data_IF_093185640569
#
_entry.id   IF_093185640569
#
_cell.length_a   1.000
_cell.length_b   1.000
_cell.length_c   1.000
_cell.angle_alpha   90.00
_cell.angle_beta   90.00
_cell.angle_gamma   90.00
#
_symmetry.space_group_name_H-M   'P 1'
#
loop_
_entity.id
_entity.type
_entity.pdbx_description
1 polymer ?
2 branched ?
3 water ?
#
# COMPACT_ATOMS: atom_id res chain seq x y z
N UNK A 1 16.07 1.93 7.43
CA UNK A 1 14.84 1.69 6.69
C UNK A 1 13.63 1.57 7.63
N UNK A 2 13.56 2.51 8.59
CA UNK A 2 12.48 2.62 9.58
C UNK A 2 12.13 4.10 9.89
N UNK A 3 10.87 4.47 9.64
CA UNK A 3 10.43 5.86 9.72
C UNK A 3 9.33 5.96 10.76
N UNK A 4 9.52 6.87 11.71
CA UNK A 4 8.56 7.08 12.78
C UNK A 4 7.71 8.31 12.51
N UNK A 5 6.40 8.15 12.73
CA UNK A 5 5.43 9.24 12.59
C UNK A 5 5.65 10.04 11.31
N UNK A 6 5.58 9.36 10.17
CA UNK A 6 5.68 10.10 8.91
C UNK A 6 4.50 11.06 8.72
N UNK A 7 4.76 12.18 8.06
CA UNK A 7 3.70 13.03 7.61
C UNK A 7 2.86 12.33 6.54
N UNK A 8 1.55 12.52 6.63
CA UNK A 8 0.60 12.04 5.63
C UNK A 8 0.00 13.29 4.98
N UNK A 9 0.06 13.41 3.63
CA UNK A 9 0.53 12.41 2.68
C UNK A 9 2.02 12.14 2.77
N UNK A 10 2.37 10.87 2.66
CA UNK A 10 3.74 10.45 2.65
C UNK A 10 4.14 10.11 1.23
N UNK A 11 5.27 10.62 0.79
CA UNK A 11 5.89 10.19 -0.45
C UNK A 11 7.37 10.05 -0.17
N UNK A 12 7.91 8.86 -0.30
CA UNK A 12 9.30 8.67 0.00
C UNK A 12 9.96 7.59 -0.82
N UNK A 13 11.24 7.77 -1.06
CA UNK A 13 12.02 6.81 -1.80
C UNK A 13 12.18 5.55 -0.99
N UNK A 14 12.07 4.41 -1.67
CA UNK A 14 12.33 3.12 -1.07
C UNK A 14 13.80 2.81 -1.37
N UNK A 15 14.65 2.89 -0.36
CA UNK A 15 16.08 2.72 -0.56
C UNK A 15 16.36 1.29 -0.99
N UNK A 16 17.04 1.12 -2.12
CA UNK A 16 17.34 -0.19 -2.65
C UNK A 16 16.16 -0.84 -3.36
N UNK A 17 15.04 -0.15 -3.50
CA UNK A 17 13.86 -0.78 -4.08
C UNK A 17 13.42 -1.99 -3.28
N UNK A 18 12.70 -2.89 -3.95
CA UNK A 18 12.10 -4.07 -3.33
C UNK A 18 12.64 -5.33 -3.98
N UNK A 19 12.83 -6.37 -3.18
CA UNK A 19 13.16 -7.68 -3.71
C UNK A 19 12.27 -8.75 -3.08
N UNK A 20 12.09 -9.88 -3.79
CA UNK A 20 11.27 -10.95 -3.21
C UNK A 20 11.79 -11.42 -1.84
N UNK A 21 10.86 -11.70 -0.94
CA UNK A 21 11.16 -12.11 0.40
C UNK A 21 11.11 -10.98 1.41
N UNK A 22 11.13 -9.74 0.94
CA UNK A 22 11.10 -8.61 1.86
C UNK A 22 9.68 -8.26 2.25
N UNK A 23 9.57 -7.56 3.37
CA UNK A 23 8.28 -7.09 3.85
C UNK A 23 8.27 -5.59 3.93
N UNK A 24 7.11 -5.01 3.70
CA UNK A 24 6.83 -3.63 4.06
C UNK A 24 5.84 -3.70 5.21
N UNK A 25 6.21 -3.11 6.35
CA UNK A 25 5.39 -3.20 7.56
C UNK A 25 4.96 -1.80 7.95
N UNK A 26 3.65 -1.61 8.01
CA UNK A 26 3.05 -0.33 8.38
C UNK A 26 2.23 -0.49 9.64
N UNK A 27 2.52 0.30 10.65
CA UNK A 27 1.63 0.42 11.80
C UNK A 27 0.94 1.77 11.72
N UNK A 28 -0.35 1.78 11.93
CA UNK A 28 -1.09 3.02 11.88
C UNK A 28 -2.44 2.91 12.55
N UNK A 29 -3.31 3.85 12.22
CA UNK A 29 -4.65 3.85 12.76
C UNK A 29 -5.57 4.60 11.82
N UNK A 30 -6.86 4.32 11.97
CA UNK A 30 -7.87 4.91 11.13
C UNK A 30 -8.65 5.96 11.93
N UNK A 31 -8.75 7.18 11.42
CA UNK A 31 -9.55 8.19 12.14
C UNK A 31 -11.03 7.81 12.19
N UNK A 32 -11.74 8.39 13.14
CA UNK A 32 -13.16 8.09 13.33
C UNK A 32 -14.01 8.38 12.08
N UNK A 33 -13.62 9.38 11.29
CA UNK A 33 -14.38 9.80 10.12
C UNK A 33 -13.80 9.41 8.77
N UNK A 34 -13.06 8.32 8.72
CA UNK A 34 -12.38 7.93 7.48
C UNK A 34 -13.34 7.49 6.38
N UNK A 35 -13.00 7.84 5.14
CA UNK A 35 -13.73 7.35 3.98
C UNK A 35 -12.92 6.30 3.19
N UNK A 36 -11.65 6.59 2.99
CA UNK A 36 -10.74 5.69 2.29
C UNK A 36 -9.32 6.17 2.53
N UNK A 37 -8.36 5.29 2.25
CA UNK A 37 -6.97 5.68 2.17
C UNK A 37 -6.31 4.75 1.18
N UNK A 38 -5.07 5.06 0.80
CA UNK A 38 -4.36 4.17 -0.09
C UNK A 38 -2.87 4.10 0.23
N UNK A 39 -2.29 2.95 -0.08
CA UNK A 39 -0.87 2.71 -0.06
C UNK A 39 -0.49 2.40 -1.49
N UNK A 40 0.41 3.20 -2.06
CA UNK A 40 0.81 3.08 -3.45
C UNK A 40 2.29 2.77 -3.55
N UNK A 41 2.65 1.75 -4.32
CA UNK A 41 4.04 1.46 -4.66
C UNK A 41 4.24 1.99 -6.07
N UNK A 42 5.08 3.01 -6.20
CA UNK A 42 5.12 3.86 -7.38
C UNK A 42 6.46 3.82 -8.11
N UNK A 43 6.41 4.19 -9.39
CA UNK A 43 7.60 4.51 -10.17
C UNK A 43 7.78 6.03 -10.11
N UNK A 44 8.58 6.51 -9.17
CA UNK A 44 8.79 7.92 -9.00
C UNK A 44 7.64 8.62 -8.31
N UNK A 45 7.71 9.95 -8.31
CA UNK A 45 6.77 10.78 -7.61
C UNK A 45 6.24 11.95 -8.44
N UNK A 46 6.38 11.85 -9.76
CA UNK A 46 5.83 12.88 -10.63
C UNK A 46 4.34 13.06 -10.41
N UNK A 47 3.91 14.30 -10.50
CA UNK A 47 2.51 14.67 -10.35
C UNK A 47 1.88 14.93 -11.71
N UNK A 48 2.64 15.58 -12.59
CA UNK A 48 2.20 15.79 -13.97
C UNK A 48 3.36 15.55 -14.92
N UNK A 49 3.34 14.43 -15.67
CA UNK A 49 2.34 13.36 -15.64
C UNK A 49 2.41 12.58 -14.34
N UNK A 50 1.30 11.97 -13.98
CA UNK A 50 1.26 11.24 -12.73
C UNK A 50 2.09 9.96 -12.78
N UNK A 51 2.92 9.77 -11.76
CA UNK A 51 3.74 8.58 -11.61
C UNK A 51 2.91 7.32 -11.72
N UNK A 52 3.42 6.34 -12.45
CA UNK A 52 2.82 5.02 -12.48
C UNK A 52 2.73 4.44 -11.07
N UNK A 53 1.66 3.70 -10.81
CA UNK A 53 1.47 3.01 -9.55
C UNK A 53 1.43 1.52 -9.85
N UNK A 54 2.50 0.82 -9.50
CA UNK A 54 2.56 -0.62 -9.71
C UNK A 54 1.53 -1.35 -8.86
N UNK A 55 1.35 -0.92 -7.61
CA UNK A 55 0.42 -1.55 -6.70
C UNK A 55 -0.28 -0.45 -5.93
N UNK A 56 -1.57 -0.30 -6.16
CA UNK A 56 -2.48 0.61 -5.47
C UNK A 56 -3.35 -0.26 -4.59
N UNK A 57 -3.22 -0.05 -3.27
CA UNK A 57 -3.96 -0.79 -2.26
C UNK A 57 -4.88 0.21 -1.56
N UNK A 58 -6.20 0.04 -1.74
CA UNK A 58 -7.13 1.13 -1.44
C UNK A 58 -8.35 0.65 -0.64
N UNK A 59 -8.21 0.61 0.68
CA UNK A 59 -9.38 0.32 1.51
C UNK A 59 -10.41 1.45 1.45
N UNK A 60 -11.68 1.06 1.30
CA UNK A 60 -12.81 1.98 1.19
C UNK A 60 -13.85 1.57 2.21
N UNK A 61 -14.29 2.52 3.04
CA UNK A 61 -15.12 2.20 4.20
C UNK A 61 -16.60 2.19 3.92
N UNK A 62 -17.01 2.66 2.76
CA UNK A 62 -18.44 2.79 2.46
C UNK A 62 -19.15 1.46 2.57
N UNK A 63 -20.40 1.52 3.03
CA UNK A 63 -21.24 0.34 3.15
C UNK A 63 -20.58 -0.67 4.05
N UNK A 64 -20.37 -1.89 3.56
CA UNK A 64 -19.79 -2.93 4.38
C UNK A 64 -18.28 -2.95 4.23
N UNK A 65 -17.74 -2.11 3.34
CA UNK A 65 -16.30 -2.00 3.20
C UNK A 65 -15.74 -2.92 2.13
N UNK A 66 -14.69 -2.46 1.48
CA UNK A 66 -13.94 -3.32 0.57
C UNK A 66 -12.54 -2.80 0.43
N UNK A 67 -11.69 -3.56 -0.25
CA UNK A 67 -10.35 -3.11 -0.59
C UNK A 67 -10.19 -3.26 -2.09
N UNK A 68 -9.93 -2.13 -2.77
CA UNK A 68 -9.71 -2.13 -4.20
C UNK A 68 -8.21 -2.10 -4.46
N UNK A 69 -7.74 -2.99 -5.32
CA UNK A 69 -6.36 -2.98 -5.78
C UNK A 69 -6.34 -2.79 -7.30
N UNK A 70 -5.33 -2.08 -7.77
CA UNK A 70 -5.18 -1.80 -9.19
C UNK A 70 -3.77 -1.32 -9.46
N UNK A 71 -3.52 -1.04 -10.74
CA UNK A 71 -2.28 -0.52 -11.26
C UNK A 71 -2.61 0.67 -12.16
N UNK A 72 -1.84 1.75 -11.99
CA UNK A 72 -1.95 2.94 -12.84
C UNK A 72 -0.73 2.97 -13.74
N UNK A 73 -0.94 2.97 -15.05
CA UNK A 73 0.15 2.99 -16.01
C UNK A 73 -0.19 4.00 -17.10
N UNK A 74 0.73 4.92 -17.35
CA UNK A 74 0.51 6.00 -18.31
C UNK A 74 -0.82 6.70 -18.03
N UNK A 75 -1.08 6.93 -16.76
CA UNK A 75 -2.22 7.71 -16.28
C UNK A 75 -3.57 7.00 -16.49
N UNK A 76 -3.54 5.71 -16.77
CA UNK A 76 -4.76 4.92 -16.94
C UNK A 76 -4.81 3.77 -15.94
N UNK A 77 -5.96 3.63 -15.30
CA UNK A 77 -6.20 2.52 -14.39
C UNK A 77 -6.49 1.24 -15.15
N UNK A 78 -6.02 0.12 -14.61
CA UNK A 78 -6.33 -1.20 -15.15
C UNK A 78 -7.62 -1.77 -14.58
N UNK A 79 -7.74 -3.09 -14.68
CA UNK A 79 -8.87 -3.79 -14.12
C UNK A 79 -8.76 -3.82 -12.60
N UNK A 80 -9.82 -3.42 -11.90
CA UNK A 80 -9.82 -3.48 -10.46
C UNK A 80 -9.91 -4.91 -9.98
N UNK A 81 -9.20 -5.20 -8.90
CA UNK A 81 -9.37 -6.45 -8.16
C UNK A 81 -9.90 -6.07 -6.80
N UNK A 82 -11.15 -6.40 -6.54
CA UNK A 82 -11.83 -5.96 -5.34
C UNK A 82 -11.99 -7.12 -4.36
N UNK A 83 -11.49 -6.89 -3.15
CA UNK A 83 -11.66 -7.82 -2.05
C UNK A 83 -12.77 -7.28 -1.17
N UNK A 84 -13.85 -8.04 -1.03
CA UNK A 84 -15.00 -7.61 -0.25
C UNK A 84 -14.85 -8.07 1.18
N UNK A 85 -13.82 -7.53 1.80
CA UNK A 85 -13.49 -7.73 3.19
C UNK A 85 -13.04 -6.36 3.64
N UNK A 86 -13.19 -6.10 4.92
CA UNK A 86 -12.74 -4.86 5.52
C UNK A 86 -12.17 -5.15 6.89
N UNK A 87 -10.84 -5.34 6.97
CA UNK A 87 -10.28 -5.60 8.29
C UNK A 87 -9.98 -4.32 9.03
N UNK A 88 -10.04 -3.17 8.39
CA UNK A 88 -9.77 -1.91 9.06
C UNK A 88 -11.03 -1.42 9.75
N UNK A 89 -10.86 -0.75 10.88
CA UNK A 89 -11.99 -0.31 11.70
C UNK A 89 -11.76 1.13 12.12
N UNK A 90 -12.77 1.97 11.92
CA UNK A 90 -12.66 3.38 12.28
C UNK A 90 -12.36 3.53 13.77
N UNK A 91 -11.37 4.36 14.07
CA UNK A 91 -10.94 4.60 15.44
C UNK A 91 -9.97 3.58 16.00
N UNK A 92 -9.53 2.63 15.17
CA UNK A 92 -8.66 1.55 15.66
C UNK A 92 -7.31 1.47 14.98
N UNK A 93 -6.29 1.01 15.72
CA UNK A 93 -4.98 0.77 15.13
C UNK A 93 -4.98 -0.45 14.25
N UNK A 94 -3.96 -0.52 13.39
CA UNK A 94 -3.76 -1.68 12.53
C UNK A 94 -2.28 -1.87 12.26
N UNK A 95 -1.97 -3.06 11.75
CA UNK A 95 -0.68 -3.39 11.15
C UNK A 95 -0.99 -3.92 9.76
N UNK A 96 -0.31 -3.39 8.75
CA UNK A 96 -0.32 -3.97 7.41
C UNK A 96 1.05 -4.55 7.15
N UNK A 97 1.09 -5.79 6.64
CA UNK A 97 2.33 -6.38 6.18
C UNK A 97 2.16 -6.74 4.72
N UNK A 98 2.99 -6.15 3.87
CA UNK A 98 3.02 -6.51 2.47
C UNK A 98 4.27 -7.36 2.23
N UNK A 99 4.05 -8.65 1.93
CA UNK A 99 5.14 -9.55 1.55
C UNK A 99 5.34 -9.47 0.05
N UNK A 100 6.58 -9.24 -0.34
CA UNK A 100 6.95 -9.15 -1.73
C UNK A 100 7.39 -10.51 -2.21
N UNK A 101 6.75 -11.01 -3.28
CA UNK A 101 7.13 -12.30 -3.85
C UNK A 101 7.42 -12.10 -5.35
N UNK A 102 7.94 -13.14 -6.00
CA UNK A 102 8.32 -13.03 -7.40
C UNK A 102 7.11 -12.80 -8.30
N UNK A 103 5.97 -13.37 -7.92
CA UNK A 103 4.77 -13.35 -8.73
C UNK A 103 3.72 -12.35 -8.26
N UNK A 104 3.73 -12.06 -6.95
CA UNK A 104 2.61 -11.39 -6.31
C UNK A 104 3.09 -10.54 -5.15
N UNK A 105 2.24 -9.61 -4.76
CA UNK A 105 2.22 -9.09 -3.40
C UNK A 105 1.23 -9.92 -2.60
N UNK A 106 1.57 -10.22 -1.35
CA UNK A 106 0.63 -10.85 -0.43
C UNK A 106 0.47 -9.88 0.73
N UNK A 107 -0.77 -9.56 1.07
CA UNK A 107 -1.02 -8.57 2.09
C UNK A 107 -1.77 -9.21 3.25
N UNK A 108 -1.27 -8.97 4.45
CA UNK A 108 -1.92 -9.35 5.72
C UNK A 108 -2.25 -8.09 6.48
N UNK A 109 -3.34 -8.12 7.23
CA UNK A 109 -3.70 -7.01 8.10
C UNK A 109 -3.96 -7.62 9.47
N UNK A 110 -3.32 -7.07 10.50
CA UNK A 110 -3.47 -7.57 11.86
C UNK A 110 -3.22 -9.06 11.92
N UNK A 111 -2.21 -9.49 11.17
CA UNK A 111 -1.72 -10.87 11.16
C UNK A 111 -2.71 -11.88 10.60
N UNK A 112 -3.63 -11.40 9.78
CA UNK A 112 -4.60 -12.24 9.09
C UNK A 112 -4.45 -11.99 7.59
N UNK A 113 -4.47 -13.05 6.79
CA UNK A 113 -4.39 -12.86 5.35
C UNK A 113 -5.51 -11.99 4.84
N UNK A 114 -5.20 -11.08 3.91
CA UNK A 114 -6.21 -10.27 3.25
C UNK A 114 -6.31 -10.58 1.76
N UNK A 115 -5.23 -10.45 1.01
CA UNK A 115 -5.32 -10.60 -0.44
C UNK A 115 -3.97 -10.88 -1.09
N UNK A 116 -4.06 -11.32 -2.34
CA UNK A 116 -2.94 -11.51 -3.25
C UNK A 116 -3.12 -10.59 -4.46
N UNK A 117 -2.03 -10.14 -5.07
CA UNK A 117 -2.12 -9.31 -6.26
C UNK A 117 -0.94 -9.62 -7.17
N UNK A 118 -1.20 -10.15 -8.36
CA UNK A 118 -0.15 -10.44 -9.32
C UNK A 118 0.51 -9.17 -9.83
N UNK A 119 1.83 -9.19 -9.97
CA UNK A 119 2.53 -8.06 -10.55
C UNK A 119 2.06 -7.78 -11.95
N UNK A 120 1.86 -6.49 -12.23
CA UNK A 120 1.56 -6.01 -13.58
C UNK A 120 2.71 -5.15 -14.12
N UNK A 121 3.40 -4.44 -13.24
CA UNK A 121 4.61 -3.70 -13.55
C UNK A 121 5.78 -4.44 -12.86
N UNK A 122 6.91 -4.51 -13.56
CA UNK A 122 8.10 -5.18 -13.04
C UNK A 122 8.48 -4.66 -11.67
N UNK A 123 8.77 -5.57 -10.75
CA UNK A 123 9.08 -5.21 -9.38
C UNK A 123 10.24 -4.22 -9.27
N UNK A 124 11.25 -4.38 -10.12
CA UNK A 124 12.44 -3.55 -10.04
C UNK A 124 12.17 -2.09 -10.38
N UNK A 125 11.02 -1.80 -10.99
CA UNK A 125 10.66 -0.42 -11.32
C UNK A 125 10.20 0.38 -10.09
N UNK A 126 9.77 -0.30 -9.05
CA UNK A 126 9.21 0.38 -7.90
C UNK A 126 10.32 1.04 -7.10
N UNK A 127 10.17 2.33 -6.86
CA UNK A 127 11.20 3.04 -6.09
C UNK A 127 10.64 4.02 -5.07
N UNK A 128 9.31 4.09 -4.93
CA UNK A 128 8.66 5.12 -4.13
C UNK A 128 7.45 4.53 -3.42
N UNK A 129 7.30 4.89 -2.15
CA UNK A 129 6.13 4.57 -1.37
C UNK A 129 5.29 5.83 -1.14
N UNK A 130 4.01 5.75 -1.47
CA UNK A 130 3.07 6.82 -1.22
C UNK A 130 1.98 6.31 -0.30
N UNK A 131 1.59 7.14 0.66
CA UNK A 131 0.46 6.85 1.54
C UNK A 131 -0.39 8.11 1.59
N UNK A 132 -1.66 7.98 1.21
CA UNK A 132 -2.54 9.13 1.05
C UNK A 132 -3.91 8.83 1.65
N UNK A 133 -4.60 9.88 2.04
CA UNK A 133 -5.98 9.78 2.48
C UNK A 133 -6.14 9.85 3.98
N UNK A 134 -7.29 9.35 4.43
CA UNK A 134 -7.66 9.46 5.84
C UNK A 134 -7.10 8.27 6.63
N UNK A 135 -5.83 8.41 6.99
CA UNK A 135 -5.08 7.38 7.69
C UNK A 135 -3.97 8.08 8.46
N UNK A 136 -3.65 7.54 9.64
CA UNK A 136 -2.50 7.97 10.41
C UNK A 136 -1.52 6.80 10.41
N UNK A 137 -0.23 7.12 10.36
CA UNK A 137 0.81 6.10 10.33
C UNK A 137 1.82 6.36 11.45
N UNK A 138 1.99 5.36 12.31
CA UNK A 138 2.97 5.38 13.37
C UNK A 138 4.36 5.01 12.88
N UNK A 139 4.47 4.03 11.99
CA UNK A 139 5.77 3.61 11.50
C UNK A 139 5.70 2.93 10.15
N UNK A 140 6.79 3.08 9.41
CA UNK A 140 7.05 2.40 8.16
C UNK A 140 8.38 1.68 8.31
N UNK A 141 8.40 0.38 8.03
CA UNK A 141 9.64 -0.37 8.05
C UNK A 141 9.74 -1.30 6.85
N UNK A 142 10.94 -1.40 6.30
CA UNK A 142 11.25 -2.36 5.25
C UNK A 142 12.12 -3.45 5.85
N UNK A 143 11.61 -4.67 5.84
CA UNK A 143 12.25 -5.80 6.52
C UNK A 143 12.93 -6.68 5.49
N UNK A 144 14.22 -6.88 5.68
CA UNK A 144 15.03 -7.63 4.72
C UNK A 144 14.77 -9.13 4.81
N UNK A 145 15.29 -9.85 3.82
CA UNK A 145 15.36 -11.30 3.87
C UNK A 145 16.23 -11.77 5.03
X LIG B 1 -15.28 3.71 -11.41
X LIG B 1 -14.72 2.74 -10.33
X LIG B 1 -14.01 3.46 -9.24
X LIG B 1 -13.01 4.37 -9.77
X LIG B 1 -13.68 5.38 -10.72
X LIG B 1 -12.78 6.31 -11.33
X LIG B 1 -16.43 4.31 -10.91
X LIG B 1 -15.74 1.91 -9.91
X LIG B 1 -13.47 2.50 -8.27
X LIG B 1 -12.33 5.06 -8.71
X LIG B 1 -14.32 4.64 -11.79
X LIG B 1 -11.73 5.70 -12.06
X LIG B 2 -10.96 5.17 -8.81
X LIG B 2 -10.41 6.12 -7.81
X LIG B 2 -8.93 6.05 -7.78
X LIG B 2 -8.43 4.68 -7.57
X LIG B 2 -9.02 3.77 -8.62
X LIG B 2 -8.60 2.33 -8.52
X LIG B 2 -10.85 7.43 -8.15
X LIG B 2 -8.38 6.92 -6.78
X LIG B 2 -8.78 4.22 -6.26
X LIG B 2 -10.44 3.80 -8.56
X LIG B 2 -9.13 1.49 -9.48
#
# INVERSE_FOLDING_TARGET
KKISNPIIPYVGTILGGLVPGELIVLHGSIPDDADRFQVDLQCGSSIKPRADVAFHFNPRFKWSGCVVCNTLEREKWGWEEITYEMPFQKGRPFEIVIMILKDKFQVSVNKKHLLLYNHRISLERIDTLGIYGKVQIKSIEFVSN
GLC C1 C2 C3 C4 C5 C6 O1 O2 O3 O4 O5 O6
GAL C1 C2 C3 C4 C5 C6 O2 O3 O4 O5 O6
#
